data_IF_699084211096
#
_entry.id   IF_699084211096
#
_cell.length_a   1.000
_cell.length_b   1.000
_cell.length_c   1.000
_cell.angle_alpha   90.00
_cell.angle_beta   90.00
_cell.angle_gamma   90.00
#
_symmetry.space_group_name_H-M   'P 1'
#
loop_
_entity.id
_entity.type
_entity.pdbx_description
1 polymer ?
#
# COMPACT_ATOMS: atom_id res chain seq x y z
N UNK A 1 25.04 2.89 17.71
CA UNK A 1 23.47 3.82 18.47
C UNK A 1 23.37 4.74 17.34
N UNK A 2 23.86 5.32 16.51
CA UNK A 2 23.12 5.93 15.37
C UNK A 2 22.31 5.44 14.17
N UNK A 3 22.59 4.11 14.40
CA UNK A 3 22.00 3.70 12.74
C UNK A 3 20.39 2.89 12.99
N UNK A 4 19.71 3.28 14.18
CA UNK A 4 18.29 3.25 13.82
C UNK A 4 17.34 4.87 14.19
N UNK A 5 18.16 5.85 13.90
CA UNK A 5 17.43 7.23 13.88
C UNK A 5 17.86 7.02 12.48
N UNK A 6 18.76 7.33 11.82
CA UNK A 6 18.72 7.36 10.10
C UNK A 6 17.55 6.43 9.46
N UNK A 7 17.62 5.55 9.73
CA UNK A 7 16.56 4.12 9.52
C UNK A 7 14.84 5.14 9.52
N UNK A 8 14.53 5.50 11.14
CA UNK A 8 13.67 6.23 11.46
C UNK A 8 13.23 7.28 10.45
N UNK A 9 14.42 8.04 10.27
CA UNK A 9 14.20 9.34 8.94
C UNK A 9 13.35 9.00 7.90
N UNK A 10 14.34 8.22 7.50
CA UNK A 10 14.53 7.31 5.85
C UNK A 10 13.04 6.74 5.41
N UNK A 11 12.50 6.07 6.80
CA UNK A 11 11.28 5.51 6.56
C UNK A 11 10.23 6.51 6.56
N UNK A 12 10.09 7.33 7.45
CA UNK A 12 9.07 8.74 7.53
C UNK A 12 9.02 9.61 6.47
N UNK A 13 10.37 9.61 6.17
CA UNK A 13 10.57 10.20 4.75
C UNK A 13 9.94 9.92 3.61
N UNK A 14 10.11 8.42 2.98
CA UNK A 14 9.68 7.99 2.42
C UNK A 14 7.98 7.69 2.41
N UNK A 15 7.99 7.15 3.52
CA UNK A 15 6.01 7.11 3.86
C UNK A 15 5.30 8.18 3.75
N UNK A 16 5.76 9.54 4.33
CA UNK A 16 5.06 11.18 3.69
C UNK A 16 5.25 11.49 2.51
N UNK A 17 6.32 10.85 1.83
CA UNK A 17 6.17 11.49 0.25
C UNK A 17 5.02 10.55 -0.36
N UNK A 18 4.73 9.60 -0.24
CA UNK A 18 3.54 8.53 -1.01
C UNK A 18 2.13 8.90 -0.39
N UNK A 19 1.37 9.15 -1.32
CA UNK A 19 0.28 9.25 -1.24
C UNK A 19 -0.92 8.45 -1.56
N UNK A 20 -2.27 8.08 -0.57
CA UNK A 20 -3.67 7.80 -1.23
C UNK A 20 -4.08 8.48 -1.52
N UNK A 21 -4.33 9.04 -2.76
CA UNK A 21 -5.47 10.44 -3.30
C UNK A 21 -6.98 9.82 -3.67
N UNK A 22 -7.04 8.81 -3.89
CA UNK A 22 -8.50 8.04 -3.79
C UNK A 22 -8.38 6.54 -2.92
N UNK A 23 -9.05 6.93 -2.34
CA UNK A 23 -9.29 5.35 -0.89
C UNK A 23 -10.67 4.61 -1.47
N UNK A 24 -10.28 3.39 -1.16
CA UNK A 24 -11.22 2.76 -1.18
C UNK A 24 -12.24 2.28 0.39
N UNK A 25 -13.38 2.21 -0.01
CA UNK A 25 -14.51 2.44 1.15
C UNK A 25 -14.46 0.60 1.81
N UNK A 26 -14.00 -0.48 1.42
CA UNK A 26 -14.46 -1.91 1.83
C UNK A 26 -13.43 -2.34 2.57
N UNK A 27 -13.71 -3.06 3.42
CA UNK A 27 -13.07 -4.16 4.13
C UNK A 27 -11.95 -5.13 3.63
N UNK A 28 -10.97 -5.74 3.85
CA UNK A 28 -10.83 -6.71 3.85
C UNK A 28 -11.45 -7.86 4.44
N UNK A 29 -12.20 -8.66 3.46
CA UNK A 29 -12.07 -10.09 4.21
C UNK A 29 -11.27 -11.07 5.04
N UNK A 30 -11.50 -10.75 6.02
CA UNK A 30 -11.12 -11.72 7.45
C UNK A 30 -10.55 -13.13 7.23
N UNK A 31 -11.03 -13.83 6.36
CA UNK A 31 -11.09 -15.23 6.24
C UNK A 31 -10.75 -15.92 4.52
N UNK A 32 -10.24 -14.61 3.77
CA UNK A 32 -10.39 -14.97 2.58
C UNK A 32 -9.25 -14.39 1.83
N UNK A 33 -8.72 -14.31 0.45
CA UNK A 33 -7.63 -13.61 -0.48
C UNK A 33 -8.71 -12.37 -0.35
N UNK A 34 -8.02 -10.98 -0.31
CA UNK A 34 -8.56 -10.02 -0.68
C UNK A 34 -8.03 -9.40 -1.80
N UNK A 35 -8.12 -9.01 -3.25
CA UNK A 35 -7.43 -8.30 -4.18
C UNK A 35 -7.90 -6.37 -4.22
N UNK A 36 -6.64 -5.99 -4.03
CA UNK A 36 -6.53 -4.60 -3.73
C UNK A 36 -6.40 -4.04 -4.98
N UNK A 37 -7.39 -3.20 -6.08
CA UNK A 37 -7.12 -2.68 -6.98
C UNK A 37 -6.38 -1.58 -6.92
N UNK A 38 -5.45 -0.73 -7.81
CA UNK A 38 -5.35 0.43 -8.06
C UNK A 38 -4.57 0.87 -8.99
N UNK A 39 -4.65 2.27 -9.47
CA UNK A 39 -3.85 3.03 -10.00
C UNK A 39 -2.37 3.35 -9.48
N UNK A 40 -1.14 3.61 -9.82
CA UNK A 40 0.35 4.30 -9.50
C UNK A 40 0.53 5.38 -10.41
N UNK A 41 0.91 6.40 -10.21
CA UNK A 41 0.86 7.79 -10.80
C UNK A 41 2.11 7.95 -10.30
N UNK A 42 3.53 7.57 -10.77
CA UNK A 42 4.93 8.21 -10.78
C UNK A 42 5.53 9.54 -11.34
N UNK A 43 5.99 10.43 -10.63
CA UNK A 43 6.96 11.19 -10.96
C UNK A 43 6.71 12.14 -10.11
N UNK A 44 7.37 13.46 -10.69
CA UNK A 44 7.56 14.56 -9.39
C UNK A 44 7.06 15.58 -9.66
N UNK A 45 6.33 15.98 -8.44
CA UNK A 45 5.51 16.58 -8.08
C UNK A 45 5.80 18.09 -8.22
N UNK A 46 6.97 18.77 -8.53
CA UNK A 46 7.45 19.76 -8.71
C UNK A 46 8.21 20.08 -10.17
N UNK A 47 8.06 19.36 -10.78
CA UNK A 47 8.08 18.99 -12.63
C UNK A 47 6.60 19.15 -13.32
N UNK A 48 6.84 19.96 -15.02
CA UNK A 48 6.17 19.43 -15.78
C UNK A 48 6.74 18.00 -16.42
N UNK A 49 7.34 17.31 -15.60
CA UNK A 49 7.83 16.04 -16.50
C UNK A 49 7.09 15.07 -16.18
N UNK A 50 6.95 14.28 -18.00
CA UNK A 50 6.22 12.75 -17.95
C UNK A 50 6.02 12.30 -16.83
N UNK A 51 4.88 11.71 -16.67
CA UNK A 51 4.45 11.12 -15.55
C UNK A 51 4.26 9.30 -15.66
N UNK A 52 4.62 8.53 -15.20
CA UNK A 52 4.13 7.30 -15.33
C UNK A 52 3.22 6.71 -14.68
N UNK A 53 2.14 6.05 -15.46
CA UNK A 53 0.62 5.61 -14.98
C UNK A 53 0.92 4.12 -14.73
N UNK A 54 0.32 3.19 -13.72
CA UNK A 54 0.16 1.77 -13.89
C UNK A 54 -0.69 1.34 -13.15
N UNK A 55 -1.19 0.20 -13.89
CA UNK A 55 -2.37 -0.31 -13.21
C UNK A 55 -1.89 -1.56 -12.33
N UNK A 56 -2.39 -1.65 -11.01
CA UNK A 56 -1.91 -3.01 -10.48
C UNK A 56 -2.76 -3.81 -9.46
N UNK A 57 -2.67 -4.87 -8.94
CA UNK A 57 -3.69 -5.35 -8.28
C UNK A 57 -2.51 -6.24 -6.89
N UNK A 58 -2.53 -5.99 -5.53
CA UNK A 58 -2.25 -6.58 -4.53
C UNK A 58 -3.40 -7.78 -4.27
N UNK A 59 -2.64 -8.75 -4.09
CA UNK A 59 -3.56 -9.98 -3.32
C UNK A 59 -2.81 -10.21 -2.24
N UNK A 60 -3.46 -10.38 -1.56
CA UNK A 60 -3.52 -10.71 0.19
C UNK A 60 -3.84 -12.12 0.42
N UNK A 61 -3.23 -12.80 1.26
CA UNK A 61 -3.42 -14.41 1.49
C UNK A 61 -2.55 -14.95 2.74
N UNK A 62 -3.59 -15.64 3.53
CA UNK A 62 -2.68 -16.38 4.85
C UNK A 62 -2.88 -17.71 3.88
N UNK A 63 -0.93 -18.21 4.36
CA UNK A 63 -1.11 -19.56 4.00
C UNK A 63 -1.61 -20.73 4.73
N UNK A 64 -2.16 -21.98 3.86
CA UNK A 64 -2.86 -22.81 4.11
C UNK A 64 -2.30 -23.57 5.02
N UNK A 65 -0.86 -23.51 5.01
CA UNK A 65 0.38 -24.86 5.31
C UNK A 65 0.43 -24.32 6.73
N UNK A 66 0.83 -25.51 7.67
CA UNK A 66 1.07 -24.68 8.80
C UNK A 66 2.48 -24.10 9.27
N UNK A 67 2.18 -22.41 9.03
CA UNK A 67 3.27 -21.58 8.76
C UNK A 67 3.27 -21.47 10.45
N UNK A 68 4.40 -21.57 11.07
CA UNK A 68 5.03 -21.33 11.93
C UNK A 68 4.48 -19.70 12.22
N UNK A 69 4.16 -19.53 13.64
CA UNK A 69 3.53 -18.41 13.89
C UNK A 69 4.90 -17.20 13.95
N UNK A 70 6.05 -17.31 13.97
CA UNK A 70 7.22 -16.76 13.59
C UNK A 70 7.43 -16.37 12.39
N UNK A 71 6.64 -17.26 11.22
CA UNK A 71 7.11 -16.77 9.74
C UNK A 71 7.01 -15.22 9.56
N UNK A 72 7.83 -15.30 8.50
CA UNK A 72 8.24 -13.58 8.34
C UNK A 72 6.77 -13.04 7.14
N UNK A 73 6.40 -12.28 7.10
CA UNK A 73 5.61 -11.87 6.08
C UNK A 73 6.41 -12.13 4.90
N UNK A 74 5.75 -11.94 3.90
CA UNK A 74 6.26 -12.24 2.19
C UNK A 74 5.74 -10.97 1.14
N UNK A 75 6.42 -10.44 0.36
CA UNK A 75 6.06 -9.74 -0.60
C UNK A 75 6.80 -9.89 -1.93
N UNK A 76 5.91 -10.13 -2.85
CA UNK A 76 6.60 -10.58 -3.70
C UNK A 76 5.76 -9.23 -5.14
N UNK A 77 6.88 -8.66 -6.22
CA UNK A 77 6.81 -7.88 -7.05
C UNK A 77 6.23 -6.55 -6.52
N UNK A 78 6.71 -5.98 -5.26
CA UNK A 78 6.76 -4.70 -4.57
C UNK A 78 7.90 -3.91 -4.96
N UNK A 79 8.84 -4.45 -4.83
CA UNK A 79 10.68 -3.61 -4.44
C UNK A 79 11.08 -3.33 -5.50
N UNK A 80 11.41 -2.16 -6.50
CA UNK A 80 12.37 -2.14 -7.93
C UNK A 80 13.23 -2.02 -7.27
N UNK A 81 14.00 -1.53 -5.95
CA UNK A 81 15.33 -1.09 -5.34
C UNK A 81 15.56 -1.37 -4.00
N UNK A 82 16.74 -1.66 -3.44
CA UNK A 82 17.04 -1.86 -2.17
C UNK A 82 16.70 -0.69 -0.71
N UNK A 83 16.33 0.69 -1.61
CA UNK A 83 15.86 1.87 -0.72
C UNK A 83 14.27 1.07 -0.12
N UNK A 84 13.28 0.82 -0.93
CA UNK A 84 11.80 0.77 -0.91
C UNK A 84 11.95 -0.63 0.01
N UNK A 85 12.98 -1.66 -0.09
CA UNK A 85 13.29 -2.88 0.55
C UNK A 85 13.49 -2.70 1.83
N UNK A 86 14.91 -1.55 2.30
CA UNK A 86 14.64 -1.23 3.60
C UNK A 86 13.33 -0.26 4.43
N UNK A 87 12.69 0.30 3.64
CA UNK A 87 11.35 0.90 3.95
C UNK A 87 10.28 -0.14 4.83
N UNK A 88 10.06 -1.09 3.25
CA UNK A 88 9.39 -2.24 4.19
C UNK A 88 10.07 -3.34 5.68
N UNK A 89 11.29 -3.25 5.32
CA UNK A 89 12.13 -4.59 7.01
C UNK A 89 11.57 -3.39 7.83
N UNK A 90 11.63 -1.75 8.03
CA UNK A 90 11.37 -1.35 8.90
C UNK A 90 9.67 -1.35 9.45
N UNK A 91 9.15 -1.06 8.70
CA UNK A 91 7.93 -1.53 8.84
C UNK A 91 7.42 -2.89 9.15
N UNK A 92 8.24 -3.95 8.97
CA UNK A 92 7.72 -5.21 9.18
C UNK A 92 7.86 -5.71 10.90
N UNK A 93 9.18 -4.86 10.76
CA UNK A 93 9.98 -4.93 12.41
C UNK A 93 8.81 -4.28 13.51
N UNK A 94 7.90 -3.31 13.24
CA UNK A 94 7.11 -2.85 14.21
C UNK A 94 5.69 -3.42 14.38
N UNK A 95 5.23 -4.24 13.07
CA UNK A 95 4.16 -4.35 12.83
C UNK A 95 3.29 -5.68 13.00
N UNK A 96 3.20 -5.93 13.94
CA UNK A 96 2.85 -7.97 14.34
C UNK A 96 1.38 -8.56 13.46
N UNK A 97 0.57 -7.36 13.33
CA UNK A 97 -0.55 -7.73 12.36
C UNK A 97 0.13 -8.26 10.65
N UNK A 98 1.20 -8.27 10.02
CA UNK A 98 1.77 -8.94 8.87
C UNK A 98 2.07 -10.04 9.28
N UNK A 99 2.09 -10.10 10.31
CA UNK A 99 2.90 -11.32 11.03
C UNK A 99 1.86 -13.22 9.28
N UNK A 100 2.56 -13.99 9.33
CA UNK A 100 1.93 -15.01 8.53
C UNK A 100 1.00 -14.43 7.22
N UNK A 101 1.10 -13.37 6.69
CA UNK A 101 0.54 -12.83 5.40
C UNK A 101 1.68 -12.70 4.48
N UNK A 102 0.86 -13.58 3.37
CA UNK A 102 1.60 -13.11 2.15
C UNK A 102 0.78 -12.33 1.30
N UNK A 103 1.63 -11.59 0.35
CA UNK A 103 1.42 -10.34 -0.44
C UNK A 103 2.28 -10.41 -2.07
N UNK A 104 1.63 -10.97 -2.58
CA UNK A 104 1.57 -10.62 -4.03
C UNK A 104 1.18 -9.54 -4.76
N UNK A 105 1.98 -8.58 -5.31
CA UNK A 105 2.23 -7.46 -6.26
C UNK A 105 1.81 -7.56 -7.74
N UNK A 106 1.10 -7.69 -8.55
CA UNK A 106 1.07 -7.63 -9.73
C UNK A 106 0.66 -6.13 -10.51
N UNK A 107 1.68 -5.71 -11.08
CA UNK A 107 1.58 -4.98 -12.13
C UNK A 107 1.58 -5.13 -13.27
N UNK A 108 0.59 -4.22 -14.33
CA UNK A 108 0.84 -3.91 -15.67
C UNK A 108 1.29 -3.10 -15.90
N UNK A 109 1.27 -2.96 -17.16
CA UNK A 109 2.43 -2.34 -18.33
C UNK A 109 2.72 -0.64 -17.75
N UNK A 110 3.93 -0.04 -17.74
CA UNK A 110 3.95 1.30 -17.07
C UNK A 110 3.36 2.16 -18.63
N UNK A 111 2.49 3.05 -18.49
CA UNK A 111 2.34 4.03 -19.56
C UNK A 111 2.58 5.00 -19.14
N UNK A 112 4.12 5.97 -19.89
CA UNK A 112 4.50 7.25 -19.51
C UNK A 112 3.43 8.03 -20.49
N UNK A 113 3.34 8.92 -19.79
CA UNK A 113 1.84 10.00 -20.39
C UNK A 113 2.88 11.41 -19.58
N UNK A 114 1.96 12.39 -20.91
CA UNK A 114 2.83 13.74 -20.32
C UNK A 114 2.32 14.92 -19.69
N UNK A 115 1.18 14.19 -18.74
CA UNK A 115 0.52 15.09 -17.95
C UNK A 115 1.35 15.15 -16.60
N UNK A 116 0.99 15.76 -16.06
CA UNK A 116 1.36 16.20 -14.04
C UNK A 116 0.59 15.22 -13.56
N UNK A 117 0.80 14.92 -12.29
CA UNK A 117 0.61 14.14 -11.27
C UNK A 117 -0.70 14.65 -11.19
N UNK A 118 -1.36 15.61 -10.80
CA UNK A 118 -2.62 16.11 -10.67
C UNK A 118 -3.49 15.65 -11.85
N UNK A 119 -3.21 16.48 -13.39
CA UNK A 119 -3.74 15.75 -14.44
C UNK A 119 -4.00 14.65 -14.52
N UNK A 120 -3.12 13.50 -14.32
CA UNK A 120 -3.55 12.68 -14.57
C UNK A 120 -4.09 11.85 -13.00
N UNK A 121 -4.25 12.28 -12.26
CA UNK A 121 -5.04 12.10 -11.12
C UNK A 121 -6.45 11.99 -11.20
N UNK A 122 -6.85 13.42 -11.92
CA UNK A 122 -7.77 14.05 -12.10
C UNK A 122 -8.53 13.11 -13.42
N UNK A 123 -7.42 12.75 -14.30
CA UNK A 123 -8.45 11.78 -15.48
C UNK A 123 -8.66 10.60 -14.79
N UNK A 124 -7.43 9.86 -14.30
CA UNK A 124 -8.14 8.80 -13.65
C UNK A 124 -9.17 8.99 -12.49
N UNK A 125 -9.45 9.82 -12.09
CA UNK A 125 -10.86 9.84 -10.97
C UNK A 125 -12.20 10.06 -11.50
N UNK A 126 -12.06 10.89 -12.63
CA UNK A 126 -13.50 10.89 -13.80
C UNK A 126 -13.68 9.50 -14.58
N UNK A 127 -12.36 8.73 -15.34
CA UNK A 127 -12.49 7.35 -15.33
C UNK A 127 -13.55 6.71 -15.08
N UNK A 128 -12.70 6.34 -13.13
CA UNK A 128 -13.38 5.11 -12.39
C UNK A 128 -14.58 5.77 -12.02
N UNK A 129 -15.15 7.74 -12.33
CA UNK A 129 -16.64 7.82 -11.68
C UNK A 129 -17.34 7.21 -12.74
N UNK A 130 -17.15 7.70 -13.82
CA UNK A 130 -17.86 7.50 -15.63
C UNK A 130 -18.25 5.63 -15.11
N UNK A 131 -17.22 4.90 -14.66
CA UNK A 131 -16.92 3.35 -14.83
C UNK A 131 -17.99 2.82 -13.44
N UNK A 132 -18.47 3.85 -12.65
CA UNK A 132 -18.85 3.41 -11.26
C UNK A 132 -17.79 2.50 -10.42
N UNK A 133 -16.65 2.93 -10.50
CA UNK A 133 -15.54 1.59 -10.09
C UNK A 133 -15.25 2.29 -8.42
N UNK A 134 -15.67 2.06 -7.50
CA UNK A 134 -15.49 2.18 -6.12
C UNK A 134 -14.36 1.09 -5.19
N UNK A 135 -13.98 0.38 -6.49
CA UNK A 135 -12.88 -0.51 -5.20
C UNK A 135 -11.35 -0.17 -5.87
N UNK A 136 -11.29 0.71 -6.56
CA UNK A 136 -10.03 1.24 -6.92
C UNK A 136 -9.41 1.97 -6.33
N UNK A 137 -8.15 1.52 -5.60
CA UNK A 137 -7.54 2.98 -5.42
C UNK A 137 -6.58 3.90 -5.80
N UNK A 138 -6.50 5.11 -6.51
CA UNK A 138 -5.34 6.13 -6.96
C UNK A 138 -4.33 6.31 -5.41
N UNK A 139 -3.26 5.78 -6.40
CA UNK A 139 -1.49 6.07 -5.47
C UNK A 139 -1.15 7.60 -6.43
N UNK A 140 0.03 8.14 -5.61
CA UNK A 140 0.76 8.64 -5.98
C UNK A 140 1.90 8.31 -5.53
N UNK A 141 2.86 8.84 -6.09
CA UNK A 141 4.66 8.28 -5.41
C UNK A 141 5.74 9.57 -6.44
N UNK A 142 6.80 9.38 -5.62
CA UNK A 142 7.88 9.90 -6.49
C UNK A 142 8.43 8.61 -7.54
N UNK A 143 9.18 9.08 -8.89
CA UNK A 143 9.56 7.75 -9.19
C UNK A 143 10.41 6.49 -9.06
N UNK A 144 10.80 6.61 -7.48
CA UNK A 144 11.77 5.87 -6.81
C UNK A 144 10.89 4.88 -5.72
N UNK A 145 9.73 5.06 -5.15
CA UNK A 145 8.97 5.14 -4.13
C UNK A 145 7.41 4.41 -4.40
N UNK A 146 7.08 3.18 -5.77
CA UNK A 146 6.31 2.96 -6.34
C UNK A 146 5.75 2.00 -5.11
N UNK A 147 6.66 1.34 -4.57
CA UNK A 147 6.29 -0.01 -3.98
C UNK A 147 6.17 0.55 -2.81
N UNK A 148 6.55 1.35 -2.43
CA UNK A 148 6.55 2.00 -1.17
C UNK A 148 5.21 2.51 -0.85
N UNK A 149 4.59 3.11 -2.41
CA UNK A 149 3.00 3.83 -2.20
C UNK A 149 2.17 2.51 -2.11
N UNK A 150 2.15 1.48 -2.52
CA UNK A 150 1.66 0.24 -2.64
C UNK A 150 1.67 -0.42 -1.28
N UNK A 151 2.92 -0.34 -0.80
CA UNK A 151 2.99 -1.07 1.18
C UNK A 151 2.25 -0.22 1.45
N UNK A 152 2.62 1.05 1.50
CA UNK A 152 1.44 1.79 2.56
C UNK A 152 -0.02 1.67 2.29
N UNK A 153 -0.87 1.40 1.28
CA UNK A 153 -2.21 1.66 0.88
C UNK A 153 -2.20 0.06 1.60
N UNK A 154 -1.79 -1.62 1.08
CA UNK A 154 -1.29 -2.53 1.67
C UNK A 154 -2.03 -2.59 3.15
N UNK A 155 -0.96 -1.99 3.76
CA UNK A 155 -0.40 -1.68 5.47
C UNK A 155 -2.24 -1.16 5.70
N UNK A 156 -2.77 0.25 5.55
CA UNK A 156 -3.64 0.90 5.72
C UNK A 156 -4.63 0.22 5.69
N UNK A 157 -4.88 -0.91 4.74
CA UNK A 157 -6.37 -1.58 4.66
C UNK A 157 -6.43 -2.46 5.39
N UNK A 158 -5.01 -3.14 5.92
CA UNK A 158 -5.35 -4.41 6.66
C UNK A 158 -4.95 -4.02 8.01
N UNK A 159 -4.78 -2.51 8.49
CA UNK A 159 -5.02 -1.65 9.93
C UNK A 159 -6.44 -1.49 10.29
N UNK A 160 -7.22 -1.04 8.73
CA UNK A 160 -8.63 -0.96 9.12
C UNK A 160 -9.29 -2.19 8.86
N UNK A 161 -9.31 -3.42 8.28
CA UNK A 161 -9.45 -4.26 8.73
C UNK A 161 -9.70 -5.55 9.71
N UNK A 162 -8.72 -5.18 10.82
CA UNK A 162 -8.19 -6.23 11.69
C UNK A 162 -9.39 -5.95 12.89
N UNK A 163 -10.10 -7.23 13.21
CA UNK A 163 -11.42 -6.83 13.68
C UNK A 163 -11.09 -6.80 15.53
N UNK A 164 -10.00 -6.47 15.58
CA UNK A 164 -9.69 -6.23 17.23
C UNK A 164 -9.90 -5.38 18.00
N UNK A 165 -10.52 -4.56 17.19
CA UNK A 165 -11.08 -2.71 17.42
C UNK A 165 -12.56 -2.59 18.03
N UNK A 166 -13.48 -3.42 17.83
CA UNK A 166 -14.84 -3.45 18.69
C UNK A 166 -15.33 -3.98 19.59
N UNK A 167 -14.82 -5.36 19.51
CA UNK A 167 -15.04 -6.36 20.65
C UNK A 167 -14.27 -6.69 21.41
N UNK A 168 -12.88 -6.53 21.83
CA UNK A 168 -12.54 -6.47 23.11
C UNK A 168 -12.41 -4.82 23.37
N UNK A 169 -13.02 -3.74 22.92
CA UNK A 169 -13.27 -2.72 23.29
C UNK A 169 -14.53 -2.69 24.07
N UNK A 170 -15.46 -3.32 23.72
CA UNK A 170 -17.07 -3.47 24.72
C UNK A 170 -16.45 -4.65 25.62
N UNK A 171 -15.74 -5.57 25.23
CA UNK A 171 -15.53 -6.86 26.47
C UNK A 171 -14.54 -6.24 27.59
N UNK A 172 -14.08 -5.03 27.29
CA UNK A 172 -13.29 -4.00 28.54
C UNK A 172 -14.03 -3.05 29.39
N UNK A 173 -15.13 -2.97 28.55
CA UNK A 173 -15.76 -1.73 29.14
C UNK A 173 -15.87 -0.05 28.40
N UNK A 174 -15.15 -0.10 27.69
CA UNK A 174 -14.55 0.91 26.63
C UNK A 174 -15.60 2.07 26.00
N UNK A 175 -16.63 0.97 25.37
CA UNK A 175 -17.52 1.64 24.58
C UNK A 175 -18.92 1.06 25.63
N UNK A 176 -20.07 2.29 25.39
CA UNK A 176 -21.21 1.82 26.26
C UNK A 176 -22.34 0.36 25.48
#
# INVERSE_FOLDING_TARGET
>A
MFDGWEQEQRFRDAWDAVGIVRRVSYSLFTFGASDLGYYLVCGDSDTKQPVSVTSGEVRVKRPTIITPQSAKPEFEGFFENPEEEEVADYLLARSAHFSSLQFVNQQGEKQIVSDSIDEAVDRLNRKLDDEEEDQIAILTAPANLGGVAVLRYTAERIWESAPDNIQELRERGFLP
#
